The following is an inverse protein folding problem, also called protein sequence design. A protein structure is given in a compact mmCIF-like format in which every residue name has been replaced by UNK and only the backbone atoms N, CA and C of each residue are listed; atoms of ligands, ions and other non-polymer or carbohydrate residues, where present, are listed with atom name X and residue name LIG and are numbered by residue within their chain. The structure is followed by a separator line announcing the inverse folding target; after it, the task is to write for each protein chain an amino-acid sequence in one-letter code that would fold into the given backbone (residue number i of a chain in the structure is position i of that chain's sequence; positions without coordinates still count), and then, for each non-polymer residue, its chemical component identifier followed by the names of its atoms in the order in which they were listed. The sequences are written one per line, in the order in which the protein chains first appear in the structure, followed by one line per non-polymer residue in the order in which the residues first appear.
data_IF_673269392704
#
_entry.id   IF_673269392704
#
_cell.length_a   1.000
_cell.length_b   1.000
_cell.length_c   1.000
_cell.angle_alpha   90.00
_cell.angle_beta   90.00
_cell.angle_gamma   90.00
#
_symmetry.space_group_name_H-M   'P 1'
#
loop_
_entity.id
_entity.type
_entity.pdbx_description
1 polymer ?
#
# COMPACT_ATOMS: atom_id res chain seq x y z
N UNK A 1 14.50 -12.98 3.66
CA UNK A 1 13.00 -13.13 2.89
C UNK A 1 11.95 -11.70 2.87
N UNK A 2 11.82 -11.17 2.29
CA UNK A 2 11.11 -9.68 2.48
C UNK A 2 9.11 -10.41 1.84
N UNK A 3 8.52 -10.73 2.64
CA UNK A 3 7.38 -10.16 2.24
C UNK A 3 6.57 -9.57 3.14
N UNK A 4 5.80 -9.03 2.85
CA UNK A 4 5.22 -7.92 3.33
C UNK A 4 3.20 -8.51 2.85
N UNK A 5 2.17 -8.49 3.77
CA UNK A 5 0.65 -8.25 3.59
C UNK A 5 -0.10 -7.75 4.12
N UNK A 6 -1.07 -6.77 4.24
CA UNK A 6 -1.67 -5.95 4.82
C UNK A 6 -3.11 -5.78 4.31
N UNK A 7 -3.72 -5.63 4.97
CA UNK A 7 -5.51 -5.64 4.41
C UNK A 7 -5.14 -4.02 4.73
N UNK A 8 -5.90 -2.98 4.59
CA UNK A 8 -6.11 -1.28 4.35
C UNK A 8 -6.35 -0.80 3.45
N UNK A 9 -6.59 0.05 3.66
CA UNK A 9 -7.73 1.05 2.32
C UNK A 9 -7.01 2.40 2.23
N UNK A 10 -7.60 2.60 0.88
CA UNK A 10 -6.44 3.27 0.17
C UNK A 10 -7.15 4.42 0.65
N UNK A 11 -5.82 5.46 1.15
CA UNK A 11 -6.75 6.66 1.88
C UNK A 11 -6.16 8.04 1.02
N UNK A 12 -5.22 7.73 -0.16
CA UNK A 12 -5.18 9.26 -0.81
C UNK A 12 -4.03 8.26 -2.20
N UNK A 13 -4.22 9.40 -2.58
CA UNK A 13 -3.55 8.90 -4.62
C UNK A 13 -2.96 10.04 -5.29
N UNK A 14 -2.25 9.69 -5.35
CA UNK A 14 -1.30 11.07 -6.26
C UNK A 14 -1.37 10.85 -7.66
N UNK A 15 -1.23 11.83 -8.47
CA UNK A 15 -1.39 11.39 -10.26
C UNK A 15 -0.69 10.97 -10.50
N UNK A 16 -1.47 9.53 -11.61
CA UNK A 16 -0.82 8.81 -11.91
C UNK A 16 0.33 9.10 -13.09
N UNK A 17 1.85 8.56 -13.14
CA UNK A 17 2.51 8.68 -13.73
C UNK A 17 3.18 7.46 -14.34
N UNK A 18 4.37 7.95 -15.69
CA UNK A 18 4.85 7.13 -15.95
C UNK A 18 6.16 7.29 -15.98
N UNK A 19 6.73 5.73 -16.11
CA UNK A 19 8.25 6.32 -15.67
C UNK A 19 8.74 6.09 -17.31
N UNK A 20 10.56 6.08 -17.13
CA UNK A 20 10.93 6.67 -18.99
C UNK A 20 10.50 5.35 -19.81
N UNK A 21 10.26 4.35 -19.41
CA UNK A 21 10.49 2.97 -19.89
C UNK A 21 8.80 2.87 -20.66
N UNK A 22 7.89 4.08 -19.77
CA UNK A 22 6.35 3.82 -20.24
C UNK A 22 5.35 2.92 -19.10
N UNK A 23 6.04 3.01 -18.16
CA UNK A 23 5.08 1.72 -16.94
C UNK A 23 4.68 2.54 -16.33
N UNK A 24 3.08 2.41 -16.30
CA UNK A 24 2.45 3.09 -15.27
C UNK A 24 2.73 3.01 -13.98
N UNK A 25 2.76 3.98 -13.26
CA UNK A 25 2.96 4.24 -11.35
C UNK A 25 2.51 5.09 -10.78
N UNK A 26 2.10 4.48 -9.65
CA UNK A 26 1.33 5.06 -9.04
C UNK A 26 1.66 5.14 -7.44
N UNK A 27 2.03 6.11 -6.95
CA UNK A 27 1.91 6.37 -5.39
C UNK A 27 0.99 6.93 -4.51
N UNK A 28 0.43 5.97 -3.70
CA UNK A 28 -0.39 5.69 -2.63
C UNK A 28 -0.13 5.93 -0.93
N UNK A 29 -1.39 6.15 -0.59
CA UNK A 29 -1.02 5.84 1.27
C UNK A 29 -2.37 4.88 1.76
N UNK A 30 -1.83 4.05 2.42
CA UNK A 30 -2.42 3.10 2.57
C UNK A 30 -2.86 3.37 4.45
N UNK A 31 -4.04 3.08 4.88
CA UNK A 31 -4.47 3.14 6.14
C UNK A 31 -5.19 1.60 6.70
N UNK A 32 -4.39 1.37 7.83
CA UNK A 32 -4.78 0.31 8.17
C UNK A 32 -5.58 -0.11 9.41
N UNK A 33 -6.31 -0.40 10.19
CA UNK A 33 -6.83 -0.69 11.48
C UNK A 33 -7.06 -1.86 11.89
N UNK A 34 -6.69 -2.39 12.82
CA UNK A 34 -7.16 -3.79 13.50
C UNK A 34 -6.87 -3.85 14.56
N UNK A 35 -7.66 -5.04 15.46
CA UNK A 35 -7.44 -5.07 17.16
C UNK A 35 -6.63 -6.45 16.83
N UNK A 36 -5.53 -6.27 17.98
CA UNK A 36 -4.62 -7.74 18.25
C UNK A 36 -4.76 -7.73 20.13
N UNK A 37 -4.42 -8.96 20.11
CA UNK A 37 -3.56 -8.95 21.37
C UNK A 37 -2.43 -9.44 21.94
N UNK A 38 -1.87 -8.69 22.72
CA UNK A 38 -0.84 -8.67 23.33
C UNK A 38 -0.64 -8.89 24.34
N UNK A 39 0.16 -9.90 25.07
CA UNK A 39 -0.21 -10.44 26.58
C UNK A 39 -1.55 -9.87 27.29
N UNK A 40 -2.14 -10.67 26.82
CA UNK A 40 -3.60 -10.87 27.43
C UNK A 40 -4.39 -10.00 27.09
N UNK A 41 -3.53 -8.33 26.11
CA UNK A 41 -4.72 -6.97 26.63
C UNK A 41 -4.54 -7.25 25.07
N UNK A 42 -6.23 -6.24 24.90
CA UNK A 42 -6.28 -5.45 23.63
C UNK A 42 -5.48 -4.54 23.01
N UNK A 43 -4.94 -4.50 22.07
CA UNK A 43 -4.62 -3.47 21.60
C UNK A 43 -5.25 -2.89 20.15
N UNK A 44 -5.75 -1.97 20.05
CA UNK A 44 -5.61 -0.47 18.88
C UNK A 44 -4.31 -1.18 17.76
N UNK A 45 -4.66 -0.85 16.74
CA UNK A 45 -3.49 -1.06 15.65
C UNK A 45 -3.56 -0.13 14.54
N UNK A 46 -3.24 1.34 14.53
CA UNK A 46 -3.48 1.81 13.39
C UNK A 46 -2.40 2.39 12.62
N UNK A 47 -2.09 2.60 11.13
CA UNK A 47 -0.87 1.91 10.70
C UNK A 47 -1.34 3.15 9.02
N UNK A 48 -0.48 4.22 9.32
CA UNK A 48 -0.37 4.75 7.27
C UNK A 48 0.78 4.30 7.21
N UNK A 49 1.08 3.94 5.58
CA UNK A 49 1.87 3.27 5.22
C UNK A 49 1.92 4.21 3.96
N UNK A 50 3.14 4.35 3.33
CA UNK A 50 3.24 4.81 1.78
C UNK A 50 3.54 3.74 0.85
N UNK A 51 3.18 3.91 -0.19
CA UNK A 51 2.81 2.65 -1.51
C UNK A 51 3.31 2.60 -2.64
N UNK A 52 4.09 2.23 -3.10
CA UNK A 52 3.66 2.61 -4.85
C UNK A 52 3.23 1.04 -5.46
N UNK A 53 2.78 1.21 -6.82
CA UNK A 53 2.22 0.19 -7.45
C UNK A 53 2.99 0.45 -8.92
N UNK A 54 3.00 -0.12 -9.89
CA UNK A 54 3.56 -0.45 -11.19
C UNK A 54 2.86 -1.26 -11.97
N UNK A 55 2.70 -0.86 -13.19
CA UNK A 55 1.51 -1.75 -14.56
C UNK A 55 -0.01 -1.59 -14.27
N UNK A 56 -0.03 -2.08 -14.90
CA UNK A 56 -1.74 -2.19 -14.99
C UNK A 56 -2.20 -2.36 -13.88
N UNK A 57 -1.97 -2.58 -12.79
CA UNK A 57 -2.74 -2.54 -11.31
C UNK A 57 -2.77 -1.11 -10.86
N UNK A 58 -1.56 -0.46 -11.46
CA UNK A 58 -1.51 1.05 -11.24
C UNK A 58 -2.93 1.90 -11.72
N UNK A 59 -3.17 1.39 -12.97
CA UNK A 59 -3.76 1.67 -13.61
C UNK A 59 -5.66 1.54 -12.93
N UNK A 60 -5.62 0.21 -12.24
CA UNK A 60 -6.91 -0.35 -11.88
C UNK A 60 -7.05 0.34 -10.52
N UNK A 61 -6.02 0.91 -9.40
CA UNK A 61 -5.76 1.67 -8.58
C UNK A 61 -6.51 3.14 -8.46
N UNK A 62 -5.32 3.52 -9.86
CA UNK A 62 -5.89 4.96 -10.20
C UNK A 62 -7.49 5.70 -10.41
N UNK A 63 -7.95 4.30 -10.78
CA UNK A 63 -9.65 4.64 -10.69
C UNK A 63 -10.81 4.34 -9.92
N UNK A 64 -9.89 3.11 -8.84
CA UNK A 64 -10.88 2.77 -7.81
C UNK A 64 -11.79 3.92 -6.78
N UNK A 65 -11.42 5.12 -6.54
CA UNK A 65 -11.32 5.78 -5.83
C UNK A 65 -10.75 5.67 -4.56
N UNK A 66 -11.19 6.52 -3.42
CA UNK A 66 -11.04 6.69 -2.20
C UNK A 66 -11.50 5.44 -1.40
N UNK A 67 -10.71 5.28 0.02
CA UNK A 67 -11.59 4.27 0.65
C UNK A 67 -11.81 2.93 0.35
N UNK A 68 -11.42 2.60 -0.60
CA UNK A 68 -11.96 1.12 -1.27
C UNK A 68 -10.55 -0.34 -0.43
N UNK A 69 -11.30 -0.74 0.46
CA UNK A 69 -10.22 -1.68 1.23
C UNK A 69 -9.62 -3.27 -0.21
N UNK A 70 -8.40 -3.18 0.43
CA UNK A 70 -8.22 -4.68 -0.34
C UNK A 70 -7.08 -5.31 0.70
N UNK A 71 -6.93 -6.06 0.24
CA UNK A 71 -5.58 -7.55 1.00
C UNK A 71 -4.71 -6.69 -0.20
N UNK A 72 -3.54 -6.72 0.57
CA UNK A 72 -2.17 -6.15 -0.45
C UNK A 72 -1.26 -6.83 -0.09
N UNK A 73 -0.50 -7.19 -1.23
CA UNK A 73 1.10 -7.94 -0.79
C UNK A 73 2.24 -7.74 -1.93
N UNK A 74 3.07 -7.55 -0.92
CA UNK A 74 4.14 -7.02 -1.66
C UNK A 74 5.99 -7.21 -1.07
N UNK A 75 6.36 -6.11 -1.18
CA UNK A 75 7.86 -6.14 -0.18
C UNK A 75 8.00 -4.48 0.11
N UNK A 76 8.83 -4.46 1.24
CA UNK A 76 8.99 -3.60 1.83
C UNK A 76 10.55 -2.80 1.35
N UNK A 77 10.71 -1.86 1.23
CA UNK A 77 12.05 -1.34 0.88
C UNK A 77 12.56 0.28 1.80
N UNK A 78 13.19 0.97 1.47
CA UNK A 78 13.38 2.25 2.44
C UNK A 78 12.59 3.45 0.75
N UNK A 79 12.10 4.49 1.21
CA UNK A 79 11.67 5.70 0.79
C UNK A 79 13.07 6.25 -0.20
N UNK A 80 13.22 6.55 -0.92
CA UNK A 80 14.52 7.18 -1.69
C UNK A 80 15.13 7.55 -1.30
N UNK A 81 14.91 8.91 -0.12
CA UNK A 81 15.81 9.45 0.44
C UNK A 81 16.45 8.64 1.41
N UNK A 82 16.12 7.70 1.96
CA UNK A 82 16.86 6.75 2.81
C UNK A 82 16.26 6.82 4.46
N UNK A 83 14.89 7.54 4.31
CA UNK A 83 13.90 7.69 5.66
C UNK A 83 13.01 6.99 5.46
N UNK A 84 12.43 5.95 5.60
CA UNK A 84 10.95 5.32 5.99
C UNK A 84 10.75 4.37 5.29
N UNK A 85 9.68 3.68 5.30
CA UNK A 85 9.47 2.60 4.33
C UNK A 85 8.38 2.99 3.59
N UNK A 86 8.29 2.02 2.60
CA UNK A 86 7.55 2.07 1.11
C UNK A 86 7.39 0.72 0.98
N UNK A 87 5.89 0.49 0.48
CA UNK A 87 5.75 -0.80 0.41
C UNK A 87 5.15 -0.89 -1.29
N UNK A 88 5.75 -1.85 -1.94
CA UNK A 88 6.37 -1.94 -3.36
C UNK A 88 4.82 -3.41 -3.12
N UNK A 89 4.12 -2.72 -3.66
CA UNK A 89 2.97 -3.80 -4.40
C UNK A 89 2.89 -4.34 -5.27
N UNK A 90 2.57 -5.94 -4.68
CA UNK A 90 2.74 -6.76 -6.39
C UNK A 90 1.64 -7.38 -6.49
N UNK A 91 0.94 -7.47 -6.25
CA UNK A 91 -0.65 -8.03 -6.33
C UNK A 91 -2.16 -7.54 -4.76
N UNK A 92 -2.98 -6.96 -5.47
CA UNK A 92 -4.12 -7.20 -4.09
C UNK A 92 -5.44 -7.64 -4.68
N UNK A 93 -6.26 -8.07 -3.76
CA UNK A 93 -7.35 -7.91 -4.11
C UNK A 93 -8.58 -7.51 -3.16
N UNK A 94 -9.86 -7.43 -3.37
CA UNK A 94 -10.40 -6.97 -2.62
C UNK A 94 -10.89 -8.27 -1.39
N UNK A 95 -10.92 -6.98 -0.40
CA UNK A 95 -11.92 -7.52 1.53
C UNK A 95 -13.53 -8.35 0.72
#
# INVERSE_FOLDING_TARGET
MNQFQLSASVVQVQTLRYTPAGIPALNIVLEHESEVVEMDTPRQVKVQLKAVVFGAQAEVLARSGLDASYHFHGFLTNVRNGKGLLFHIQDFSKT
#
